data_IF_679106839915
#
_entry.id   IF_679106839915
#
_cell.length_a   1.000
_cell.length_b   1.000
_cell.length_c   1.000
_cell.angle_alpha   90.00
_cell.angle_beta   90.00
_cell.angle_gamma   90.00
#
_symmetry.space_group_name_H-M   'P 1'
#
loop_
_entity.id
_entity.type
_entity.pdbx_description
1 polymer ?
#
# COMPACT_ATOMS: atom_id res chain seq x y z
N UNK A 1 34.08 11.72 -11.07
CA UNK A 1 34.54 10.99 -10.81
C UNK A 1 32.73 10.35 -10.53
N UNK A 2 32.57 9.41 -12.00
CA UNK A 2 31.03 8.76 -11.77
C UNK A 2 30.63 7.70 -11.10
N UNK A 3 29.69 7.93 -10.35
CA UNK A 3 28.72 7.49 -9.24
C UNK A 3 27.87 6.33 -10.16
N UNK A 4 28.55 5.17 -10.11
CA UNK A 4 27.39 4.20 -10.95
C UNK A 4 25.93 3.77 -9.69
N UNK A 5 25.06 4.37 -10.14
CA UNK A 5 24.06 3.85 -9.55
C UNK A 5 23.69 2.49 -9.76
N UNK A 6 23.73 1.43 -9.11
CA UNK A 6 23.52 -0.16 -9.55
C UNK A 6 21.66 -0.15 -8.38
N UNK A 7 21.33 0.00 -9.10
CA UNK A 7 19.63 -0.26 -8.63
C UNK A 7 19.31 -1.70 -9.15
N UNK A 8 19.53 -2.77 -8.00
CA UNK A 8 19.22 -4.15 -8.68
C UNK A 8 17.53 -4.22 -8.27
N UNK A 9 16.73 -4.00 -9.79
CA UNK A 9 15.01 -4.59 -9.47
C UNK A 9 15.37 -6.26 -9.05
N UNK A 10 15.17 -6.51 -7.91
CA UNK A 10 14.00 -8.19 -7.92
C UNK A 10 12.81 -8.13 -7.71
N UNK A 11 12.04 -8.81 -8.79
CA UNK A 11 10.45 -8.95 -8.16
C UNK A 11 11.06 -10.39 -7.56
N UNK A 12 10.91 -10.68 -6.66
CA UNK A 12 10.73 -12.18 -5.45
C UNK A 12 9.31 -12.23 -6.21
N UNK A 13 9.42 -13.15 -7.35
CA UNK A 13 8.34 -13.92 -7.71
C UNK A 13 7.97 -14.99 -6.54
N UNK A 14 7.47 -15.40 -5.27
CA UNK A 14 6.90 -16.00 -4.93
C UNK A 14 5.85 -16.02 -6.25
N UNK A 15 5.42 -17.92 -6.12
CA UNK A 15 4.52 -18.18 -6.90
C UNK A 15 3.11 -18.07 -6.63
N UNK A 16 2.67 -17.14 -7.51
CA UNK A 16 1.46 -16.94 -7.21
C UNK A 16 0.36 -18.43 -7.17
N UNK A 17 0.54 -18.91 -6.91
CA UNK A 17 -0.90 -20.11 -6.99
C UNK A 17 -2.13 -19.24 -6.45
N UNK A 18 -2.36 -19.05 -8.12
CA UNK A 18 -3.90 -17.90 -8.25
C UNK A 18 -5.24 -19.13 -6.87
N UNK A 19 -4.52 -17.83 -6.28
CA UNK A 19 -6.25 -17.71 -5.14
C UNK A 19 -7.09 -18.02 -5.99
N UNK A 20 -8.08 -18.85 -5.75
CA UNK A 20 -9.59 -19.13 -7.11
C UNK A 20 -10.46 -17.66 -6.08
N UNK A 21 -10.70 -16.93 -7.22
CA UNK A 21 -11.33 -15.82 -6.42
C UNK A 21 -12.30 -15.87 -5.45
N UNK A 22 -11.77 -15.70 -3.46
CA UNK A 22 -12.61 -15.44 -2.92
C UNK A 22 -13.97 -14.52 -2.54
N UNK A 23 -14.43 -15.09 -2.20
CA UNK A 23 -15.66 -14.18 -1.33
C UNK A 23 -15.25 -13.09 -0.41
N UNK A 24 -15.55 -11.73 -0.47
CA UNK A 24 -15.26 -11.12 0.96
C UNK A 24 -15.46 -11.32 2.00
N UNK A 25 -16.67 -12.40 2.44
CA UNK A 25 -17.08 -12.87 3.24
C UNK A 25 -16.10 -13.87 4.13
N UNK A 26 -15.68 -14.86 3.18
CA UNK A 26 -14.51 -15.89 3.54
C UNK A 26 -13.00 -15.30 3.62
N UNK A 27 -12.89 -14.16 2.66
CA UNK A 27 -11.45 -13.51 3.65
C UNK A 27 -11.98 -13.09 4.75
N UNK A 28 -12.81 -12.69 4.83
CA UNK A 28 -12.99 -12.10 6.33
C UNK A 28 -12.99 -13.15 7.69
N UNK A 29 -13.67 -13.96 7.24
CA UNK A 29 -13.64 -15.16 8.04
C UNK A 29 -12.19 -15.85 8.32
N UNK A 30 -11.55 -15.87 7.22
CA UNK A 30 -10.33 -16.18 7.26
C UNK A 30 -9.54 -15.53 7.98
N UNK A 31 -9.63 -14.26 7.94
CA UNK A 31 -8.59 -13.00 8.95
C UNK A 31 -9.20 -12.97 10.27
N UNK A 32 -10.32 -13.46 10.49
CA UNK A 32 -11.29 -13.46 11.78
C UNK A 32 -10.56 -14.40 12.79
N UNK A 33 -9.49 -15.79 11.86
CA UNK A 33 -9.35 -16.54 13.29
C UNK A 33 -7.91 -16.19 13.27
N UNK A 34 -7.30 -15.15 12.74
CA UNK A 34 -5.83 -14.93 13.77
C UNK A 34 -5.84 -13.81 13.84
N UNK A 35 -6.68 -12.53 13.33
CA UNK A 35 -6.49 -10.89 13.84
C UNK A 35 -8.02 -10.24 13.58
N UNK A 36 -8.01 -9.26 14.56
CA UNK A 36 -9.32 -8.62 15.24
C UNK A 36 -9.46 -7.57 13.34
N UNK A 37 -10.47 -7.93 12.87
CA UNK A 37 -10.98 -7.39 11.75
C UNK A 37 -11.93 -6.29 11.95
N UNK A 38 -12.12 -5.16 11.40
CA UNK A 38 -13.23 -4.07 11.35
C UNK A 38 -13.52 -3.95 9.86
N UNK A 39 -14.88 -4.02 9.81
CA UNK A 39 -15.92 -4.48 8.54
C UNK A 39 -16.52 -2.93 8.61
N UNK A 40 -16.14 -1.57 7.50
CA UNK A 40 -16.72 -0.46 7.30
C UNK A 40 -18.20 -0.84 5.90
N UNK A 41 -18.98 -0.56 6.01
CA UNK A 41 -20.21 -1.02 5.72
C UNK A 41 -20.69 0.18 4.22
N UNK A 42 -21.19 0.58 3.22
CA UNK A 42 -22.32 1.27 3.50
C UNK A 42 -23.84 1.24 3.53
N UNK A 43 -24.63 1.98 3.58
CA UNK A 43 -26.02 1.96 4.24
C UNK A 43 -26.73 0.74 3.83
N UNK A 44 -26.82 0.13 2.47
CA UNK A 44 -26.96 -0.85 1.70
C UNK A 44 -26.65 -2.10 1.69
N UNK A 45 -25.15 -2.10 2.33
CA UNK A 45 -23.99 -3.35 2.57
C UNK A 45 -24.13 -3.83 1.40
N UNK A 46 -23.78 -3.31 0.86
CA UNK A 46 -23.43 -3.63 -1.15
C UNK A 46 -21.70 -3.11 -0.89
N UNK A 47 -21.18 -1.96 -0.55
CA UNK A 47 -19.71 -1.41 -0.67
C UNK A 47 -19.81 -2.30 1.04
N UNK A 48 -18.76 -3.22 0.75
CA UNK A 48 -17.67 -2.97 2.10
C UNK A 48 -16.22 -3.10 2.25
N UNK A 49 -15.46 -2.74 3.46
CA UNK A 49 -14.06 -2.53 3.35
C UNK A 49 -13.72 -3.29 4.68
N UNK A 50 -13.09 -4.10 4.75
CA UNK A 50 -12.13 -5.07 5.74
C UNK A 50 -11.07 -4.35 6.19
N UNK A 51 -10.74 -3.98 7.47
CA UNK A 51 -9.59 -3.27 7.98
C UNK A 51 -8.77 -3.65 8.99
N UNK A 52 -7.65 -3.80 9.36
CA UNK A 52 -6.68 -5.08 10.31
C UNK A 52 -6.66 -3.73 11.44
N UNK A 53 -6.56 -3.70 12.40
CA UNK A 53 -5.80 -2.74 13.17
C UNK A 53 -4.56 -3.33 13.46
N UNK A 54 -4.00 -4.99 13.12
CA UNK A 54 -2.61 -5.33 13.87
C UNK A 54 -1.94 -5.44 12.71
N UNK A 55 -2.12 -5.05 11.44
CA UNK A 55 -1.90 -4.49 10.34
C UNK A 55 -1.33 -3.43 9.98
N UNK A 56 -1.22 -2.67 10.79
CA UNK A 56 -1.34 -0.89 10.88
C UNK A 56 -2.49 -0.07 10.28
N UNK A 57 -3.53 -1.00 10.50
CA UNK A 57 -4.64 -0.25 10.16
C UNK A 57 -4.97 -0.68 8.91
N UNK A 58 -4.64 -1.73 7.95
CA UNK A 58 -4.37 -1.94 6.67
C UNK A 58 -5.74 -1.73 6.04
N UNK A 59 -6.30 -1.83 4.53
CA UNK A 59 -7.44 -2.24 4.57
C UNK A 59 -6.77 -3.46 3.57
N UNK A 60 -7.54 -5.16 3.76
CA UNK A 60 -7.01 -6.15 3.67
C UNK A 60 -7.53 -6.20 2.19
N UNK A 61 -8.95 -6.14 2.43
CA UNK A 61 -10.05 -6.10 0.89
C UNK A 61 -11.31 -5.03 1.01
N UNK A 62 -12.09 -5.22 0.25
CA UNK A 62 -12.83 -4.27 -0.62
C UNK A 62 -13.54 -5.53 -1.39
N UNK A 63 -15.01 -4.87 -1.28
CA UNK A 63 -15.99 -5.64 -2.22
C UNK A 63 -17.26 -4.59 -2.42
N UNK A 64 -17.93 -4.45 -4.02
CA UNK A 64 -18.73 -3.47 -4.42
C UNK A 64 -20.38 -3.96 -4.44
N UNK A 65 -20.48 -5.56 -4.23
CA UNK A 65 -21.45 -6.64 -4.30
C UNK A 65 -21.66 -7.19 -3.04
N UNK A 66 -21.38 -6.88 -1.89
CA UNK A 66 -21.80 -7.53 -0.50
C UNK A 66 -21.05 -8.81 -0.33
N UNK A 67 -21.14 -9.10 1.36
CA UNK A 67 -20.39 -10.52 1.59
C UNK A 67 -19.83 -11.67 0.74
N UNK A 68 -20.92 -11.85 -0.33
CA UNK A 68 -20.82 -12.92 -1.05
C UNK A 68 -19.96 -12.28 -2.95
N UNK A 69 -19.78 -11.59 -2.68
CA UNK A 69 -19.39 -10.44 -3.94
C UNK A 69 -17.44 -10.96 -3.84
N UNK A 70 -17.31 -10.60 -5.04
CA UNK A 70 -15.34 -10.57 -5.46
C UNK A 70 -15.15 -9.70 -4.13
N UNK A 71 -14.08 -10.23 -3.89
CA UNK A 71 -12.85 -9.53 -2.69
C UNK A 71 -11.57 -9.00 -3.63
N UNK A 72 -11.17 -7.86 -3.13
CA UNK A 72 -10.39 -7.26 -4.47
C UNK A 72 -8.91 -7.42 -4.31
N UNK A 73 -8.59 -7.50 -2.94
CA UNK A 73 -7.47 -7.72 -2.33
C UNK A 73 -6.64 -9.11 -2.59
N UNK A 74 -5.46 -9.02 -2.49
CA UNK A 74 -4.85 -10.08 -2.51
C UNK A 74 -4.20 -10.29 -1.07
N UNK A 75 -4.52 -11.80 -0.49
CA UNK A 75 -4.23 -11.90 0.94
C UNK A 75 -3.15 -12.78 0.86
N UNK A 76 -2.28 -13.03 1.26
CA UNK A 76 -1.29 -13.81 1.79
C UNK A 76 -1.31 -15.01 2.87
N UNK A 77 -2.80 -15.69 2.93
CA UNK A 77 -3.23 -16.61 3.68
C UNK A 77 -2.38 -17.58 4.12
N UNK A 78 -1.05 -18.09 3.42
CA UNK A 78 0.01 -18.79 4.08
C UNK A 78 0.71 -18.25 5.56
N UNK A 79 1.32 -16.88 4.82
CA UNK A 79 1.96 -16.14 5.89
C UNK A 79 0.89 -16.09 7.28
N UNK A 80 0.04 -15.60 6.84
CA UNK A 80 -0.88 -15.33 7.90
C UNK A 80 -1.24 -16.23 9.03
N UNK A 81 -1.89 -17.34 8.18
CA UNK A 81 -1.87 -18.83 8.72
C UNK A 81 -0.72 -19.32 9.47
N UNK A 82 0.37 -18.78 8.94
CA UNK A 82 1.61 -19.69 10.35
C UNK A 82 1.33 -18.64 11.46
N UNK A 83 1.38 -17.98 11.31
CA UNK A 83 1.32 -16.77 12.93
C UNK A 83 2.86 -16.61 12.96
N UNK A 84 3.68 -16.32 11.99
CA UNK A 84 4.90 -16.38 12.04
C UNK A 84 5.26 -14.76 11.63
N UNK A 85 6.56 -14.10 12.15
CA UNK A 85 7.18 -12.81 11.66
C UNK A 85 8.28 -13.38 11.24
N UNK A 86 8.74 -12.78 9.60
CA UNK A 86 9.12 -13.31 8.47
C UNK A 86 10.95 -11.95 8.76
N UNK A 87 11.46 -12.41 8.42
CA UNK A 87 12.80 -11.78 8.69
C UNK A 87 12.88 -10.16 7.41
N UNK A 88 13.14 -9.36 7.46
CA UNK A 88 12.99 -8.00 6.28
C UNK A 88 11.69 -7.24 6.32
N UNK A 89 10.70 -8.50 5.72
CA UNK A 89 9.76 -7.78 5.53
C UNK A 89 8.25 -9.06 6.00
N UNK A 90 7.68 -8.24 6.32
CA UNK A 90 5.90 -9.13 6.35
C UNK A 90 4.95 -9.03 5.25
N UNK A 91 4.79 -9.91 4.22
CA UNK A 91 4.18 -9.70 2.93
C UNK A 91 2.68 -9.98 3.17
N UNK A 92 1.68 -9.69 4.35
CA UNK A 92 0.27 -10.34 4.21
C UNK A 92 -1.04 -10.09 3.19
N UNK A 93 -0.12 -9.00 2.44
CA UNK A 93 -1.41 -8.36 1.48
C UNK A 93 -1.75 -6.92 1.37
N UNK A 94 -2.79 -6.71 0.77
CA UNK A 94 -3.40 -5.74 1.51
C UNK A 94 -3.46 -4.41 0.25
N UNK A 95 -5.00 -4.25 -0.03
CA UNK A 95 -5.39 -2.96 -0.85
C UNK A 95 -4.50 -1.57 -0.79
N UNK A 96 -4.43 -1.67 0.65
CA UNK A 96 -4.17 -0.18 0.73
C UNK A 96 -3.27 -0.38 2.35
N UNK A 97 -1.76 -0.32 2.36
CA UNK A 97 -0.94 -0.31 3.36
C UNK A 97 -0.32 1.01 3.56
N UNK A 98 0.16 1.25 4.62
CA UNK A 98 0.54 3.09 4.91
C UNK A 98 1.77 2.09 5.43
N UNK A 99 2.44 2.89 5.07
CA UNK A 99 4.03 2.74 5.26
C UNK A 99 4.93 4.20 5.10
N UNK A 100 6.46 4.28 5.14
CA UNK A 100 7.15 5.24 5.31
C UNK A 100 8.59 5.01 4.48
N UNK A 101 9.16 5.86 4.06
CA UNK A 101 10.20 5.83 3.39
C UNK A 101 11.53 7.19 3.95
N UNK A 102 12.27 7.48 3.14
CA UNK A 102 12.84 6.76 2.57
C UNK A 102 13.42 5.45 2.42
N UNK A 103 13.66 4.62 1.27
CA UNK A 103 13.82 3.37 1.70
C UNK A 103 15.04 3.30 1.25
N UNK A 104 16.21 3.65 0.48
CA UNK A 104 17.34 4.19 -0.14
C UNK A 104 18.02 5.33 0.22
N UNK A 105 19.15 5.37 0.12
CA UNK A 105 20.23 6.38 -0.18
C UNK A 105 20.60 7.16 1.24
N UNK A 106 21.44 7.98 1.58
CA UNK A 106 22.01 8.28 2.69
C UNK A 106 20.87 8.81 3.54
N UNK A 107 19.81 8.97 4.03
CA UNK A 107 18.59 9.26 4.86
C UNK A 107 18.11 7.68 5.09
N UNK A 108 17.89 6.72 4.37
CA UNK A 108 16.80 5.85 4.37
C UNK A 108 16.92 5.12 6.11
N UNK A 109 15.74 4.82 6.03
CA UNK A 109 15.32 4.16 7.73
C UNK A 109 15.12 2.86 7.31
N UNK A 110 15.65 1.72 6.49
CA UNK A 110 15.77 0.69 6.19
C UNK A 110 17.00 -0.02 6.76
N UNK A 111 17.94 1.00 6.36
CA UNK A 111 19.39 0.06 6.90
C UNK A 111 20.07 0.92 8.00
N UNK A 112 21.01 0.02 8.70
CA UNK A 112 21.96 0.33 9.70
C UNK A 112 22.72 1.30 8.97
N UNK A 113 23.20 2.02 10.22
CA UNK A 113 24.98 2.91 9.69
C UNK A 113 25.68 2.19 9.50
N UNK A 114 26.54 2.60 7.74
CA UNK A 114 27.68 2.12 7.34
C UNK A 114 27.14 0.58 6.54
N UNK A 115 25.65 0.17 6.49
CA UNK A 115 25.46 -1.03 5.79
C UNK A 115 25.28 -1.47 4.82
N UNK A 116 25.80 -1.91 3.92
CA UNK A 116 25.66 -1.73 2.07
C UNK A 116 24.01 -1.98 1.67
N UNK A 117 23.94 -1.78 0.37
CA UNK A 117 22.54 -1.70 0.07
C UNK A 117 22.53 -2.46 -0.57
N UNK A 118 22.01 -3.75 0.00
CA UNK A 118 21.47 -5.49 -0.39
C UNK A 118 20.63 -5.80 0.73
N UNK A 119 20.01 -6.76 0.31
CA UNK A 119 18.76 -7.34 0.52
C UNK A 119 19.20 -8.05 1.94
N UNK A 120 20.27 -8.46 1.96
CA UNK A 120 20.42 -9.02 3.82
C UNK A 120 20.65 -8.02 4.66
N UNK A 121 21.10 -6.71 4.42
CA UNK A 121 20.93 -5.61 5.48
C UNK A 121 19.52 -4.74 5.50
N UNK A 122 18.47 -4.73 4.27
CA UNK A 122 17.56 -4.21 4.32
C UNK A 122 16.77 -4.72 5.56
N UNK A 123 15.93 -3.70 5.79
CA UNK A 123 15.18 -4.15 6.89
C UNK A 123 13.97 -2.84 6.77
N UNK A 124 12.33 -3.84 6.91
CA UNK A 124 11.15 -2.63 6.74
C UNK A 124 11.54 -1.94 8.92
N UNK A 125 10.83 -0.95 9.08
CA UNK A 125 10.62 -0.52 10.28
C UNK A 125 9.26 -1.21 10.97
N UNK A 126 9.63 -1.80 12.11
CA UNK A 126 8.44 -2.22 12.82
C UNK A 126 7.22 -1.17 12.56
N UNK A 127 7.27 -0.33 12.88
CA UNK A 127 6.07 0.82 13.23
C UNK A 127 5.44 0.71 11.56
N UNK A 128 5.82 -0.03 10.81
CA UNK A 128 5.16 0.12 9.34
C UNK A 128 4.99 -1.29 8.76
N UNK A 129 5.15 -2.44 9.69
CA UNK A 129 5.20 -3.69 9.30
C UNK A 129 4.55 -4.94 9.98
N UNK A 130 5.33 -4.74 11.39
CA UNK A 130 4.98 -6.01 12.67
C UNK A 130 4.11 -5.41 13.88
N UNK A 131 4.17 -3.82 13.52
CA UNK A 131 3.62 -3.19 15.28
C UNK A 131 1.72 -2.94 15.04
N UNK A 132 1.31 -2.87 15.38
CA UNK A 132 -0.72 -2.68 15.68
C UNK A 132 -0.66 -1.42 16.17
N UNK A 133 -1.44 -0.86 14.86
CA UNK A 133 -1.95 0.53 15.23
C UNK A 133 -3.27 0.40 16.41
N UNK A 134 -3.14 1.36 17.04
CA UNK A 134 -4.52 1.74 17.97
C UNK A 134 -5.91 2.09 17.43
N UNK A 135 -6.87 1.29 17.42
CA UNK A 135 -8.09 1.60 17.19
C UNK A 135 -8.40 2.24 17.77
N UNK A 136 -8.78 4.14 17.77
CA UNK A 136 -9.44 4.77 18.22
C UNK A 136 -11.13 5.06 18.49
N UNK A 137 -11.37 4.90 17.35
CA UNK A 137 -12.83 4.82 17.36
C UNK A 137 -13.19 4.09 15.75
N UNK A 138 -14.21 3.56 15.78
CA UNK A 138 -15.04 2.89 14.50
C UNK A 138 -16.55 3.54 14.70
N UNK A 139 -16.75 3.55 13.24
CA UNK A 139 -18.37 3.63 13.33
C UNK A 139 -18.83 2.66 11.83
N UNK A 140 -20.16 2.56 11.75
CA UNK A 140 -20.47 1.85 10.35
C UNK A 140 -19.35 1.75 9.66
N UNK A 141 -19.07 3.26 8.57
CA UNK A 141 -18.41 3.69 7.85
C UNK A 141 -17.15 4.44 7.98
N UNK A 142 -16.38 4.51 9.29
CA UNK A 142 -14.97 4.98 9.11
C UNK A 142 -14.05 4.07 10.42
N UNK A 143 -12.97 3.98 10.80
CA UNK A 143 -12.02 3.45 11.26
C UNK A 143 -10.62 4.73 11.73
N UNK A 144 -10.38 4.93 12.53
CA UNK A 144 -9.28 5.90 13.42
C UNK A 144 -8.33 4.97 13.72
N UNK A 145 -7.39 5.79 13.61
CA UNK A 145 -6.44 4.91 14.31
C UNK A 145 -4.77 5.66 14.89
N UNK A 146 -4.54 5.61 15.64
CA UNK A 146 -3.30 6.42 15.75
C UNK A 146 -2.01 5.35 16.19
N UNK A 147 -0.85 5.42 16.47
CA UNK A 147 0.16 5.00 16.40
C UNK A 147 1.57 6.23 16.69
N UNK A 148 2.47 5.35 17.68
CA UNK A 148 3.50 6.59 18.41
C UNK A 148 4.62 6.03 17.76
N UNK A 149 5.80 6.26 17.03
CA UNK A 149 7.20 5.44 16.72
C UNK A 149 8.14 6.35 16.74
N UNK A 150 9.41 5.70 17.60
CA UNK A 150 10.63 6.10 17.16
C UNK A 150 11.56 5.44 15.95
N UNK A 151 11.67 6.29 14.77
CA UNK A 151 12.86 5.61 13.81
C UNK A 151 13.52 6.26 13.25
N UNK A 152 15.02 5.41 13.67
CA UNK A 152 16.08 6.56 12.96
C UNK A 152 16.36 6.54 11.37
N UNK A 153 16.90 6.96 10.92
CA UNK A 153 17.47 6.81 10.03
C UNK A 153 19.00 6.43 9.49
N UNK A 154 19.77 6.24 8.52
CA UNK A 154 21.17 5.61 8.61
C UNK A 154 22.34 6.57 8.67
N UNK A 155 21.37 8.19 8.78
CA UNK A 155 22.57 9.47 8.67
C UNK A 155 22.82 9.24 10.28
N UNK A 156 22.22 8.96 11.54
CA UNK A 156 21.90 8.81 12.77
C UNK A 156 20.87 10.02 13.13
N UNK A 157 20.14 10.42 12.63
CA UNK A 157 18.57 11.19 13.02
C UNK A 157 17.79 10.12 13.58
N UNK A 158 16.87 10.64 14.63
CA UNK A 158 16.13 9.88 15.57
C UNK A 158 15.06 10.69 15.34
N UNK A 159 13.87 9.80 14.75
CA UNK A 159 12.52 10.44 14.73
C UNK A 159 11.56 10.23 15.42
N UNK A 160 10.92 10.87 16.37
CA UNK A 160 9.97 10.82 17.36
C UNK A 160 8.36 11.23 16.63
N UNK A 161 7.64 9.86 15.85
CA UNK A 161 7.24 10.07 14.89
C UNK A 161 5.33 9.65 15.67
N UNK A 162 4.06 10.70 15.40
CA UNK A 162 2.84 10.29 15.73
C UNK A 162 2.44 9.90 13.84
N UNK A 163 1.94 9.01 13.83
CA UNK A 163 0.82 8.38 12.71
C UNK A 163 -0.43 8.31 13.22
N UNK A 164 -1.25 9.23 12.14
CA UNK A 164 -2.60 9.32 12.57
C UNK A 164 -3.24 8.67 10.65
N UNK A 165 -3.99 7.61 11.29
CA UNK A 165 -4.93 7.08 9.81
C UNK A 165 -6.23 7.04 9.76
N UNK A 166 -6.65 6.91 8.76
CA UNK A 166 -8.31 7.30 8.86
C UNK A 166 -8.65 6.72 7.49
N UNK A 167 -9.75 5.68 7.76
CA UNK A 167 -10.33 4.82 6.93
C UNK A 167 -11.85 5.19 6.54
N UNK A 168 -11.82 5.71 5.01
CA UNK A 168 -13.82 6.21 5.41
C UNK A 168 -13.98 4.54 4.36
N UNK A 169 -15.37 4.49 4.17
CA UNK A 169 -16.23 4.29 3.06
C UNK A 169 -16.77 5.40 2.63
N UNK A 170 -17.07 5.56 1.83
CA UNK A 170 -18.02 7.04 0.75
C UNK A 170 -18.98 6.38 0.03
N UNK A 171 -19.82 7.22 0.11
CA UNK A 171 -20.66 6.63 -0.88
C UNK A 171 -20.71 6.55 -2.19
N UNK A 172 -20.84 5.46 -2.80
CA UNK A 172 -19.80 5.52 -4.33
C UNK A 172 -20.40 6.53 -5.12
N UNK A 173 -19.54 7.08 -6.09
CA UNK A 173 -19.68 8.30 -7.02
C UNK A 173 -20.80 7.37 -8.16
N UNK A 174 -21.54 8.45 -8.86
CA UNK A 174 -22.06 8.50 -10.26
C UNK A 174 -21.04 7.26 -10.99
N UNK A 175 -21.71 6.03 -11.79
CA UNK A 175 -20.46 4.88 -12.17
C UNK A 175 -20.14 5.69 -13.82
N UNK A 176 -20.57 7.12 -13.98
CA UNK A 176 -20.09 7.86 -15.06
C UNK A 176 -18.92 7.59 -14.66
N UNK A 177 -18.10 8.13 -13.82
CA UNK A 177 -16.11 8.35 -13.72
C UNK A 177 -15.53 7.16 -15.01
N UNK A 178 -14.84 7.47 -15.47
CA UNK A 178 -14.59 6.79 -16.75
C UNK A 178 -14.72 6.08 -17.97
N UNK A 179 -16.38 6.89 -17.86
CA UNK A 179 -16.67 6.25 -19.10
C UNK A 179 -17.36 4.73 -18.99
N UNK A 180 -17.67 4.34 -17.81
CA UNK A 180 -18.44 2.80 -17.60
C UNK A 180 -19.54 2.70 -16.96
N UNK A 181 -20.24 2.94 -18.12
CA UNK A 181 -21.41 3.02 -17.99
C UNK A 181 -22.68 2.29 -17.32
N UNK A 182 -22.05 0.92 -16.70
CA UNK A 182 -22.62 0.10 -15.49
C UNK A 182 -21.57 -0.23 -14.74
N UNK A 183 -21.20 -0.51 -13.77
CA UNK A 183 -20.16 -1.00 -12.65
C UNK A 183 -20.39 -0.76 -11.02
N UNK A 184 -20.40 -1.82 -10.43
CA UNK A 184 -21.04 -1.87 -9.17
C UNK A 184 -19.56 -1.25 -8.11
N UNK A 185 -19.40 -0.50 -7.66
CA UNK A 185 -18.35 0.37 -7.22
C UNK A 185 -18.41 0.60 -5.83
N UNK A 186 -17.00 0.49 -5.42
CA UNK A 186 -16.57 0.52 -3.81
C UNK A 186 -15.80 1.52 -3.78
N UNK A 187 -15.67 2.91 -3.19
CA UNK A 187 -15.07 4.06 -3.18
C UNK A 187 -14.56 4.08 -1.61
N UNK A 188 -13.39 4.09 -0.88
CA UNK A 188 -13.22 4.17 0.14
C UNK A 188 -11.56 5.52 0.04
N UNK A 189 -11.76 5.87 0.98
CA UNK A 189 -10.40 6.46 1.12
C UNK A 189 -9.50 6.22 2.47
N UNK A 190 -8.31 6.43 2.17
CA UNK A 190 -7.02 6.22 3.65
C UNK A 190 -6.44 7.86 3.28
N UNK A 191 -7.02 8.37 5.03
CA UNK A 191 -6.23 9.62 5.00
C UNK A 191 -4.56 9.44 5.99
N UNK A 192 -3.72 9.98 5.97
CA UNK A 192 -2.30 9.52 6.37
C UNK A 192 -2.16 10.85 6.66
N UNK A 193 -1.61 10.73 7.82
CA UNK A 193 -0.58 11.59 8.76
C UNK A 193 0.16 11.31 9.45
N UNK A 194 1.41 11.98 8.97
CA UNK A 194 2.63 11.65 10.15
C UNK A 194 2.92 13.02 10.72
N UNK A 195 3.23 13.30 12.00
CA UNK A 195 3.83 14.46 12.62
C UNK A 195 4.89 14.51 13.85
N UNK A 196 5.79 15.39 13.59
CA UNK A 196 6.62 15.08 14.20
C UNK A 196 6.37 15.70 15.85
N UNK A 197 6.69 14.85 16.87
CA UNK A 197 6.37 14.98 18.15
C UNK A 197 7.62 14.56 18.67
N UNK A 198 9.32 15.07 18.10
CA UNK A 198 9.99 14.98 18.81
C UNK A 198 10.43 16.66 19.07
N UNK A 199 11.88 16.56 19.75
CA UNK A 199 12.52 18.22 20.35
C UNK A 199 12.97 18.91 19.45
N UNK A 200 13.56 18.32 18.41
CA UNK A 200 14.23 19.02 17.13
C UNK A 200 13.39 18.83 15.67
N UNK A 201 13.03 19.94 14.78
CA UNK A 201 12.36 20.37 13.66
C UNK A 201 13.32 18.92 12.76
N UNK A 202 12.21 19.06 11.60
CA UNK A 202 12.61 18.25 10.33
C UNK A 202 13.46 19.12 9.53
N UNK A 203 14.41 18.75 9.14
CA UNK A 203 15.31 19.41 8.63
C UNK A 203 15.31 18.65 6.85
N UNK A 204 15.95 19.22 5.66
CA UNK A 204 16.56 18.48 4.64
C UNK A 204 18.33 18.02 4.81
N UNK A 205 18.63 18.53 5.64
CA UNK A 205 20.23 18.32 6.02
C UNK A 205 20.28 17.11 7.13
N UNK A 206 19.22 16.90 7.87
CA UNK A 206 18.93 15.89 8.85
C UNK A 206 18.20 14.49 8.12
N UNK A 207 17.69 14.63 6.91
CA UNK A 207 16.50 13.97 6.19
C UNK A 207 14.97 14.01 6.29
N UNK A 208 14.01 13.81 5.68
CA UNK A 208 12.76 13.80 6.06
C UNK A 208 11.86 12.77 5.54
N UNK A 209 10.85 12.03 6.24
CA UNK A 209 10.03 10.93 6.15
C UNK A 209 9.28 11.80 5.15
N UNK A 210 8.91 10.54 4.45
CA UNK A 210 7.74 10.57 3.22
C UNK A 210 6.53 9.82 3.26
N UNK A 211 5.33 9.75 3.10
CA UNK A 211 4.46 8.64 3.38
C UNK A 211 3.82 8.31 1.80
N UNK A 212 3.81 6.61 1.58
CA UNK A 212 3.34 6.26 0.59
C UNK A 212 2.66 4.98 0.99
N UNK A 213 1.92 4.87 -0.04
CA UNK A 213 0.96 3.46 0.10
C UNK A 213 0.85 2.29 -0.84
N UNK A 214 1.21 1.34 -0.79
CA UNK A 214 1.08 0.10 -1.46
C UNK A 214 -0.34 -0.99 -1.54
N UNK A 215 -0.61 -0.87 -2.62
CA UNK A 215 -2.01 -2.17 -2.90
C UNK A 215 -1.20 -3.12 -3.43
N UNK A 216 -2.14 -3.91 -3.00
CA UNK A 216 -1.35 -5.69 -3.60
C UNK A 216 -3.30 -6.10 -3.87
N UNK A 217 -3.12 -6.55 -5.33
CA UNK A 217 -4.57 -6.63 -5.78
C UNK A 217 -4.69 -7.75 -6.20
N UNK A 218 -5.64 -8.83 -6.72
CA UNK A 218 -5.54 -9.78 -6.87
C UNK A 218 -4.88 -9.58 -8.65
N UNK A 219 -3.49 -10.56 -9.03
CA UNK A 219 -3.58 -10.44 -10.55
C UNK A 219 -4.10 -11.56 -11.19
N UNK A 220 -4.51 -11.00 -12.80
CA UNK A 220 -4.95 -11.52 -13.60
C UNK A 220 -4.77 -11.15 -15.26
N UNK A 221 -4.27 -12.48 -16.25
CA UNK A 221 -4.21 -12.36 -17.35
C UNK A 221 -5.17 -11.11 -18.24
N UNK A 222 -5.93 -10.85 -17.26
CA UNK A 222 -7.06 -9.80 -17.96
C UNK A 222 -7.24 -8.51 -17.41
N UNK A 223 -6.53 -8.61 -16.06
CA UNK A 223 -6.46 -6.90 -15.39
C UNK A 223 -5.65 -6.44 -16.04
N UNK A 224 -6.48 -4.85 -15.71
CA UNK A 224 -6.05 -3.70 -16.48
C UNK A 224 -6.06 -2.96 -15.58
N UNK A 225 -5.14 -2.15 -15.43
CA UNK A 225 -4.47 -0.84 -14.43
C UNK A 225 -4.87 0.46 -15.34
N UNK A 226 -5.67 1.27 -14.93
CA UNK A 226 -6.12 2.31 -16.10
C UNK A 226 -5.58 3.57 -14.92
N UNK A 227 -4.56 4.39 -15.75
CA UNK A 227 -4.18 5.31 -15.01
C UNK A 227 -4.70 6.84 -15.43
N UNK A 228 -5.17 7.54 -15.62
CA UNK A 228 -5.63 8.71 -15.90
C UNK A 228 -4.47 9.76 -16.03
N UNK A 229 -3.97 11.02 -16.25
CA UNK A 229 -3.06 11.83 -16.52
C UNK A 229 -3.50 13.33 -17.20
N UNK A 230 -3.01 14.50 -16.30
CA UNK A 230 -3.37 15.31 -17.08
C UNK A 230 -2.70 16.15 -18.43
N UNK A 231 -3.10 15.92 -19.26
CA UNK A 231 -2.02 16.22 -20.77
C UNK A 231 -1.96 17.25 -20.89
N UNK A 232 -0.39 18.04 -21.14
CA UNK A 232 0.22 19.26 -21.31
C UNK A 232 1.86 18.65 -21.74
N UNK A 233 2.20 19.75 -22.17
CA UNK A 233 3.45 20.22 -22.29
C UNK A 233 4.51 19.45 -21.68
N UNK A 234 5.56 18.69 -21.87
CA UNK A 234 6.70 17.84 -21.12
C UNK A 234 7.34 18.83 -20.46
N UNK A 235 7.51 19.69 -20.92
CA UNK A 235 8.66 21.14 -20.65
C UNK A 235 7.73 21.91 -19.08
N UNK A 236 6.12 21.76 -18.96
CA UNK A 236 5.81 22.18 -17.76
C UNK A 236 5.61 21.16 -16.36
N UNK A 237 4.92 19.89 -17.25
CA UNK A 237 4.41 18.77 -16.54
C UNK A 237 5.74 17.57 -16.05
N UNK A 238 6.88 17.79 -16.81
CA UNK A 238 7.73 16.58 -16.83
C UNK A 238 7.17 15.43 -17.62
N UNK A 239 7.83 14.34 -17.95
CA UNK A 239 7.30 13.75 -18.61
C UNK A 239 6.37 12.71 -18.13
N UNK A 240 5.28 12.32 -19.32
CA UNK A 240 4.07 11.65 -19.35
C UNK A 240 4.23 10.39 -18.43
N UNK A 241 5.25 9.61 -18.27
CA UNK A 241 5.45 8.38 -17.69
C UNK A 241 7.03 8.51 -17.02
N UNK A 242 7.21 7.74 -15.88
CA UNK A 242 8.59 7.65 -15.34
C UNK A 242 8.70 6.08 -15.39
N UNK A 243 8.82 5.23 -16.18
CA UNK A 243 9.18 3.99 -16.14
C UNK A 243 10.42 3.29 -15.91
N UNK A 244 11.33 4.48 -15.09
CA UNK A 244 12.43 3.83 -15.05
C UNK A 244 13.23 3.23 -13.44
N UNK A 245 11.97 4.04 -12.64
CA UNK A 245 12.08 4.05 -11.08
C UNK A 245 12.67 2.56 -10.44
N UNK A 246 11.54 1.55 -10.95
CA UNK A 246 12.52 0.55 -10.89
C UNK A 246 13.06 -0.48 -11.77
N UNK A 247 13.85 0.35 -12.66
CA UNK A 247 14.27 -0.02 -14.05
C UNK A 247 12.68 -0.14 -15.13
N UNK A 248 13.10 -0.63 -16.12
CA UNK A 248 12.26 -0.10 -17.62
C UNK A 248 11.54 -0.81 -17.70
N UNK A 249 9.83 -0.86 -17.31
CA UNK A 249 8.53 -2.02 -17.67
C UNK A 249 8.55 -2.28 -19.49
N UNK A 250 8.30 -3.47 -19.26
CA UNK A 250 8.01 -4.16 -20.94
C UNK A 250 7.49 -3.17 -21.89
N UNK A 251 7.57 -3.33 -23.02
CA UNK A 251 6.83 -3.11 -24.17
C UNK A 251 5.25 -3.35 -24.15
N UNK A 252 5.12 -5.02 -24.02
CA UNK A 252 3.66 -5.29 -24.51
C UNK A 252 3.01 -5.19 -22.64
N UNK A 253 4.04 -5.08 -21.56
CA UNK A 253 3.06 -4.83 -20.32
C UNK A 253 2.62 -3.09 -20.12
N UNK A 254 2.95 -2.02 -20.80
CA UNK A 254 2.61 -0.63 -20.79
C UNK A 254 2.11 -0.04 -22.45
N UNK A 255 0.87 1.20 -22.03
CA UNK A 255 0.64 1.72 -22.85
C UNK A 255 0.42 2.96 -22.87
N UNK A 256 1.17 3.72 -23.24
CA UNK A 256 0.78 5.08 -23.07
C UNK A 256 -0.49 6.01 -24.29
N UNK A 257 -1.29 6.62 -23.81
CA UNK A 257 -1.93 7.08 -24.57
C UNK A 257 -1.85 8.53 -24.14
N UNK A 258 -2.53 9.71 -25.28
CA UNK A 258 -2.04 11.12 -25.17
C UNK A 258 -2.50 12.07 -23.52
N UNK A 259 -3.38 11.03 -22.53
CA UNK A 259 -4.34 11.99 -21.13
C UNK A 259 -4.46 10.28 -20.40
N UNK A 260 -4.53 9.02 -20.80
CA UNK A 260 -4.07 7.86 -19.71
C UNK A 260 -3.13 7.10 -20.18
N UNK A 261 -2.56 6.15 -19.37
CA UNK A 261 -1.81 5.09 -19.60
C UNK A 261 -2.54 3.90 -19.25
N UNK A 262 -2.31 2.21 -19.69
CA UNK A 262 -2.63 0.81 -19.35
C UNK A 262 -1.36 0.25 -18.82
N UNK A 263 -1.68 -0.48 -18.20
CA UNK A 263 -1.01 -1.25 -17.56
C UNK A 263 -0.97 -2.65 -16.96
N UNK A 264 -0.56 -3.98 -17.50
CA UNK A 264 -0.67 -5.05 -17.51
C UNK A 264 -0.47 -5.27 -15.98
N UNK A 265 -1.74 -5.74 -15.34
CA UNK A 265 -1.66 -6.10 -13.53
C UNK A 265 -1.90 -8.09 -13.37
N UNK A 266 -1.31 -8.63 -14.46
CA UNK A 266 -1.08 -9.97 -14.86
C UNK A 266 -0.11 -10.66 -13.80
N UNK A 267 0.49 -10.03 -13.10
CA UNK A 267 1.14 -10.20 -12.15
C UNK A 267 2.43 -11.51 -12.61
N UNK A 268 3.05 -10.91 -13.67
CA UNK A 268 4.48 -11.35 -14.39
C UNK A 268 5.19 -10.22 -14.99
#
# INVERSE_FOLDING_TARGET
MLYLLFILCVAVFVPVYGAGASSFREDVEFLSNYVEVVVLKSKDGMAQVAVVPAYQGRVMTSTATGPDGQSFGWINRELIASGKIEPHINVFGGEDRFWMGPEGGQFSIFFAEDAPFDLEHWQTPACIDTEPFTLVSHSQNEAVFTHMATVSNRFGTTFKVKIDRTIRLNEPPDSSIGGVSKASIVDYVSENTITNVGDAPWTKDSGLLSIWILGMFCPSPETTVVIPFRPGPETELGPKVNDAYFGKVPEDKLKVGDSVLFFSGDGT
#
